data_IF_397525562529
#
_entry.id   IF_397525562529
#
_cell.length_a   1.000
_cell.length_b   1.000
_cell.length_c   1.000
_cell.angle_alpha   90.00
_cell.angle_beta   90.00
_cell.angle_gamma   90.00
#
_symmetry.space_group_name_H-M   'P 1'
#
loop_
_entity.id
_entity.type
_entity.pdbx_description
1 polymer ?
#
# COMPACT_ATOMS: atom_id res chain seq x y z
N UNK A 1 -16.42 20.96 -11.14
CA UNK A 1 -16.23 20.95 -9.37
C UNK A 1 -16.47 19.42 -8.78
N UNK A 2 -14.93 18.62 -8.66
CA UNK A 2 -15.22 17.34 -7.90
C UNK A 2 -16.21 17.80 -6.95
N UNK A 3 -17.23 16.94 -6.33
CA UNK A 3 -17.60 17.22 -5.03
C UNK A 3 -16.76 16.92 -4.18
N UNK A 4 -16.57 17.57 -3.09
CA UNK A 4 -15.73 17.34 -2.05
C UNK A 4 -15.76 16.49 -0.74
N UNK A 5 -14.93 15.01 -1.02
CA UNK A 5 -15.69 13.84 -0.23
C UNK A 5 -15.09 14.40 0.85
N UNK A 6 -16.00 13.64 1.93
CA UNK A 6 -16.28 13.77 3.33
C UNK A 6 -16.20 12.47 3.92
N UNK A 7 -16.26 11.38 3.19
CA UNK A 7 -15.88 9.87 3.73
C UNK A 7 -15.00 9.00 3.04
N UNK A 8 -14.78 9.12 1.86
CA UNK A 8 -14.30 7.79 1.23
C UNK A 8 -12.35 9.24 1.21
N UNK A 9 -11.62 8.28 1.88
CA UNK A 9 -10.12 9.26 1.30
C UNK A 9 -9.59 8.46 0.26
N UNK A 10 -8.06 8.32 0.40
CA UNK A 10 -7.23 7.45 -1.12
C UNK A 10 -7.66 6.13 -0.99
N UNK A 11 -7.82 5.38 0.43
CA UNK A 11 -7.68 4.28 0.34
C UNK A 11 -9.03 3.80 1.28
N UNK A 12 -10.34 4.15 0.77
CA UNK A 12 -11.37 3.75 1.69
C UNK A 12 -12.14 4.79 2.25
N UNK A 13 -12.98 4.11 3.51
CA UNK A 13 -13.92 5.11 4.65
C UNK A 13 -12.93 4.33 5.67
N UNK A 14 -12.18 5.47 6.43
CA UNK A 14 -11.42 4.99 7.37
C UNK A 14 -11.95 5.76 8.67
N UNK A 15 -11.58 5.10 10.37
CA UNK A 15 -11.97 6.20 11.45
C UNK A 15 -11.86 4.94 12.66
N UNK A 16 -11.91 5.85 13.49
CA UNK A 16 -12.38 4.99 15.22
C UNK A 16 -13.20 3.99 14.95
N UNK A 17 -13.11 2.66 15.26
CA UNK A 17 -14.11 1.31 15.00
C UNK A 17 -15.19 2.34 16.54
N UNK A 18 -16.31 2.35 16.00
CA UNK A 18 -17.70 2.90 16.97
C UNK A 18 -17.92 4.09 16.92
N UNK A 19 -17.26 5.08 16.36
CA UNK A 19 -17.56 6.08 16.42
C UNK A 19 -17.72 6.83 14.51
N UNK A 20 -18.02 7.61 14.61
CA UNK A 20 -18.61 8.12 12.81
C UNK A 20 -17.56 8.46 12.00
N UNK A 21 -16.89 7.59 10.66
CA UNK A 21 -18.43 6.90 9.92
C UNK A 21 -18.45 5.49 10.58
N UNK A 22 -17.42 4.82 11.30
CA UNK A 22 -17.71 3.19 11.39
C UNK A 22 -18.41 3.00 13.00
N UNK A 23 -19.56 3.53 13.25
CA UNK A 23 -20.80 3.12 14.13
C UNK A 23 -21.22 2.05 13.20
N UNK A 24 -22.46 1.56 13.98
CA UNK A 24 -22.93 0.14 13.74
C UNK A 24 -24.43 0.68 12.61
N UNK A 25 -24.56 2.02 12.87
CA UNK A 25 -25.65 2.13 11.78
C UNK A 25 -24.94 2.58 10.52
N UNK A 26 -23.98 3.33 10.62
CA UNK A 26 -23.45 4.06 9.39
C UNK A 26 -22.86 2.93 8.48
N UNK A 27 -21.94 2.10 9.15
CA UNK A 27 -21.80 0.50 8.62
C UNK A 27 -22.37 -0.59 7.88
N UNK A 28 -23.53 -0.57 8.33
CA UNK A 28 -24.87 -1.24 7.81
C UNK A 28 -25.40 -0.13 6.87
N UNK A 29 -25.51 0.84 6.62
CA UNK A 29 -25.60 1.85 5.26
C UNK A 29 -24.84 2.01 4.24
N UNK A 30 -23.30 1.88 4.88
CA UNK A 30 -22.45 1.44 3.68
C UNK A 30 -22.80 0.43 3.02
N UNK A 31 -22.76 -0.50 3.48
CA UNK A 31 -23.32 -1.74 2.99
C UNK A 31 -24.66 -1.69 1.93
N UNK A 32 -25.29 -1.29 2.59
CA UNK A 32 -26.43 -1.17 1.77
C UNK A 32 -26.71 0.14 0.49
N UNK A 33 -25.65 0.98 0.79
CA UNK A 33 -25.51 1.92 -0.19
C UNK A 33 -24.29 1.31 -1.95
N UNK A 34 -23.92 0.84 -1.22
CA UNK A 34 -22.81 -0.16 -1.99
C UNK A 34 -23.90 -1.20 -2.52
N UNK A 35 -25.04 -1.61 -2.11
CA UNK A 35 -26.19 -2.74 -2.48
C UNK A 35 -27.08 -1.91 -3.62
N UNK A 36 -26.95 -0.75 -3.27
CA UNK A 36 -27.70 0.17 -4.38
C UNK A 36 -26.99 0.22 -5.51
N UNK A 37 -26.05 0.84 -5.46
CA UNK A 37 -24.75 1.09 -6.81
C UNK A 37 -24.64 -0.20 -7.72
N UNK A 38 -24.38 -1.63 -7.06
CA UNK A 38 -24.37 -2.91 -7.67
C UNK A 38 -25.02 -3.11 -8.36
N UNK A 39 -26.58 -3.22 -7.79
CA UNK A 39 -27.72 -3.36 -8.44
C UNK A 39 -28.23 -2.39 -9.68
N UNK A 40 -27.59 -1.05 -9.58
CA UNK A 40 -27.83 -0.24 -10.87
C UNK A 40 -26.84 -0.92 -12.34
N UNK A 41 -26.02 -1.56 -12.13
CA UNK A 41 -24.92 -2.43 -12.74
C UNK A 41 -24.96 -3.34 -13.76
N UNK A 42 -25.40 -4.74 -12.37
CA UNK A 42 -25.47 -5.73 -12.52
C UNK A 42 -26.63 -6.52 -12.09
N UNK A 43 -26.70 -7.59 -12.99
CA UNK A 43 -28.08 -8.85 -12.49
C UNK A 43 -27.81 -9.58 -11.68
N UNK A 44 -28.04 -10.05 -10.40
CA UNK A 44 -28.02 -10.40 -9.27
C UNK A 44 -26.64 -10.88 -8.64
N UNK A 45 -26.09 -9.58 -8.28
CA UNK A 45 -24.59 -9.34 -7.89
C UNK A 45 -24.57 -10.14 -7.03
N UNK A 46 -23.18 -10.73 -7.10
CA UNK A 46 -22.79 -11.38 -5.69
C UNK A 46 -21.42 -10.58 -5.05
N UNK A 47 -21.41 -10.65 -3.95
CA UNK A 47 -19.85 -9.55 -3.15
C UNK A 47 -19.30 -10.98 -2.22
N UNK A 48 -17.69 -10.40 -2.30
CA UNK A 48 -16.72 -11.07 -1.38
C UNK A 48 -16.81 -10.36 0.05
N UNK A 49 -16.87 -10.69 1.03
CA UNK A 49 -16.55 -9.48 2.54
C UNK A 49 -15.08 -10.34 2.72
N UNK A 50 -13.80 -9.83 3.29
CA UNK A 50 -12.35 -10.18 3.86
C UNK A 50 -12.39 -9.52 4.69
N UNK A 51 -11.73 -9.43 5.95
CA UNK A 51 -10.98 -8.94 6.84
C UNK A 51 -9.66 -9.11 7.20
N UNK A 52 -9.33 -8.24 8.19
CA UNK A 52 -8.06 -8.27 8.99
C UNK A 52 -8.55 -8.83 10.73
N UNK A 53 -7.79 -8.92 11.34
CA UNK A 53 -6.87 -9.67 12.54
C UNK A 53 -8.03 -8.25 13.64
N UNK A 54 -8.16 -6.96 13.45
CA UNK A 54 -8.83 -6.43 14.53
C UNK A 54 -9.92 -7.00 14.80
N UNK A 55 -10.31 -6.39 16.45
CA UNK A 55 -11.13 -6.90 16.84
C UNK A 55 -12.33 -6.12 16.70
N UNK A 56 -12.66 -5.17 16.32
CA UNK A 56 -13.49 -4.51 15.04
C UNK A 56 -13.78 -5.29 14.17
N UNK A 57 -13.21 -5.57 13.22
CA UNK A 57 -13.14 -6.59 11.65
C UNK A 57 -14.53 -7.08 11.62
N UNK A 58 -14.91 -8.52 12.96
CA UNK A 58 -15.93 -9.04 13.03
C UNK A 58 -17.40 -7.98 12.58
N UNK A 59 -17.36 -7.73 13.82
CA UNK A 59 -18.00 -6.75 13.95
C UNK A 59 -19.10 -5.56 12.38
N UNK A 60 -17.78 -4.90 12.61
CA UNK A 60 -18.26 -4.29 11.24
C UNK A 60 -18.37 -4.88 9.89
N UNK A 61 -17.53 -6.21 9.41
CA UNK A 61 -17.90 -6.90 8.57
C UNK A 61 -19.68 -7.25 7.75
N UNK A 62 -20.09 -8.07 8.94
CA UNK A 62 -21.54 -8.75 9.89
C UNK A 62 -22.32 -7.26 9.37
N UNK A 63 -22.22 -6.00 9.97
CA UNK A 63 -22.84 -4.68 9.70
C UNK A 63 -22.96 -4.49 8.20
N UNK A 64 -21.58 -4.73 7.35
CA UNK A 64 -21.36 -4.41 5.76
C UNK A 64 -22.49 -5.70 5.45
N UNK A 65 -22.20 -6.53 6.14
CA UNK A 65 -23.05 -7.57 5.00
C UNK A 65 -24.65 -7.86 5.50
N UNK A 66 -24.95 -6.97 6.02
CA UNK A 66 -26.46 -6.80 6.38
C UNK A 66 -26.88 -5.90 5.20
N UNK A 67 -26.01 -4.71 5.28
CA UNK A 67 -26.82 -3.93 4.87
C UNK A 67 -26.64 -4.41 3.51
N UNK A 68 -25.93 -5.01 2.63
CA UNK A 68 -26.10 -5.44 1.31
C UNK A 68 -27.23 -6.64 1.18
N UNK A 69 -27.23 -7.72 2.24
CA UNK A 69 -27.92 -8.38 1.86
C UNK A 69 -30.06 -7.89 2.25
N UNK A 70 -29.85 -7.04 2.76
CA UNK A 70 -31.35 -6.22 2.48
C UNK A 70 -31.42 -5.63 1.36
N UNK A 71 -30.86 -5.36 0.61
CA UNK A 71 -30.91 -5.41 -1.02
C UNK A 71 -30.48 -6.66 -2.02
N UNK A 72 -31.07 -7.73 -1.12
CA UNK A 72 -30.62 -9.06 -1.82
C UNK A 72 -29.96 -9.70 -2.38
N UNK A 73 -28.93 -8.54 -2.09
CA UNK A 73 -27.43 -9.38 -2.50
C UNK A 73 -27.11 -10.60 -1.47
N UNK A 74 -26.23 -11.63 -2.26
CA UNK A 74 -25.53 -12.57 -1.66
C UNK A 74 -23.85 -12.41 -1.37
N UNK A 75 -23.78 -12.35 -0.05
CA UNK A 75 -22.24 -11.92 -0.02
C UNK A 75 -21.69 -13.51 0.35
N UNK A 76 -20.33 -13.68 0.39
CA UNK A 76 -20.01 -14.08 0.47
C UNK A 76 -18.19 -14.29 1.58
N UNK A 77 -18.27 -14.51 2.84
CA UNK A 77 -16.73 -14.16 3.46
C UNK A 77 -15.82 -15.43 3.24
N UNK A 78 -14.61 -14.64 3.04
CA UNK A 78 -13.21 -15.33 3.01
C UNK A 78 -12.58 -15.69 4.63
N UNK A 79 -13.51 -14.53 5.43
CA UNK A 79 -12.49 -14.67 6.89
C UNK A 79 -11.36 -13.45 6.82
N UNK A 80 -10.39 -14.40 8.24
CA UNK A 80 -9.05 -13.20 8.13
C UNK A 80 -8.59 -13.61 6.77
N UNK A 81 -8.38 -12.46 5.66
CA UNK A 81 -7.21 -12.69 4.93
C UNK A 81 -6.56 -11.23 4.31
N UNK A 82 -5.85 -11.16 3.68
CA UNK A 82 -5.04 -10.29 3.47
C UNK A 82 -5.88 -9.43 2.03
N UNK A 83 -5.74 -8.04 2.08
CA UNK A 83 -6.37 -7.22 0.90
C UNK A 83 -6.17 -7.37 -0.64
N UNK A 84 -5.01 -8.13 -0.76
CA UNK A 84 -4.85 -8.55 -2.42
C UNK A 84 -5.55 -9.87 -2.63
N UNK A 85 -5.60 -10.72 -1.40
CA UNK A 85 -6.62 -12.07 -1.39
C UNK A 85 -8.01 -11.87 -1.98
N UNK A 86 -8.18 -10.41 -1.24
CA UNK A 86 -10.20 -10.02 -1.31
C UNK A 86 -9.81 -9.57 -3.15
N UNK A 87 -9.24 -9.12 -3.41
CA UNK A 87 -8.75 -8.48 -4.96
C UNK A 87 -8.69 -9.25 -6.06
N UNK A 88 -7.83 -10.47 -5.61
CA UNK A 88 -7.66 -11.52 -6.63
C UNK A 88 -8.99 -12.59 -6.64
N UNK A 89 -9.78 -12.82 -5.30
CA UNK A 89 -11.00 -13.74 -5.54
C UNK A 89 -11.97 -12.96 -6.14
N UNK A 90 -11.90 -11.59 -6.09
CA UNK A 90 -13.80 -10.77 -6.73
C UNK A 90 -13.20 -11.16 -8.11
N UNK A 91 -11.97 -10.35 -8.79
CA UNK A 91 -11.89 -10.96 -10.03
C UNK A 91 -12.13 -12.23 -10.17
N UNK A 92 -10.95 -13.85 -9.77
CA UNK A 92 -11.10 -14.82 -9.78
C UNK A 92 -12.44 -15.54 -9.80
N UNK A 93 -12.65 -15.33 -8.89
CA UNK A 93 -14.43 -15.76 -8.54
C UNK A 93 -15.50 -15.05 -9.35
N UNK A 94 -15.56 -14.27 -10.01
CA UNK A 94 -16.89 -13.21 -10.79
C UNK A 94 -17.77 -12.55 -9.81
N UNK A 95 -17.46 -11.82 -8.70
CA UNK A 95 -17.89 -11.36 -7.63
C UNK A 95 -18.37 -9.92 -7.98
N UNK A 96 -19.32 -9.09 -7.87
CA UNK A 96 -19.09 -7.97 -9.14
C UNK A 96 -18.60 -6.80 -7.76
N UNK A 97 -18.19 -7.22 -6.83
CA UNK A 97 -17.46 -6.24 -5.22
C UNK A 97 -16.42 -7.30 -4.55
N UNK A 98 -15.80 -7.01 -4.29
CA UNK A 98 -14.86 -7.46 -2.54
C UNK A 98 -14.54 -5.90 -1.99
N UNK A 99 -15.03 -6.72 -0.43
CA UNK A 99 -15.26 -5.76 0.71
C UNK A 99 -14.01 -5.85 1.33
N UNK A 100 -13.42 -4.98 1.92
CA UNK A 100 -12.17 -5.36 2.92
C UNK A 100 -12.49 -4.63 3.83
N UNK A 101 -12.57 -5.24 5.38
CA UNK A 101 -12.37 -4.27 6.62
C UNK A 101 -11.12 -4.77 6.89
N UNK A 102 -10.29 -3.47 7.34
CA UNK A 102 -9.22 -3.12 7.57
C UNK A 102 -8.77 -1.85 7.06
N UNK A 103 -8.37 -1.03 8.28
CA UNK A 103 -7.51 0.01 8.49
C UNK A 103 -6.19 -0.53 8.10
N UNK A 104 -4.87 -0.93 7.43
CA UNK A 104 -3.86 -1.26 6.98
C UNK A 104 -3.36 -1.50 8.25
N UNK A 105 -1.90 -0.35 8.23
CA UNK A 105 -0.84 -0.28 9.20
C UNK A 105 -1.46 0.82 10.14
N UNK A 106 -2.35 1.23 10.56
CA UNK A 106 -3.12 2.15 11.50
C UNK A 106 -2.78 1.12 13.11
N UNK A 107 -3.42 1.89 14.29
CA UNK A 107 -3.71 1.02 14.88
C UNK A 107 -4.90 0.46 15.38
N UNK A 108 -4.78 -0.07 16.62
CA UNK A 108 -5.55 -1.46 17.08
C UNK A 108 -7.09 -0.91 16.94
N UNK A 109 -7.50 0.09 17.57
CA UNK A 109 -8.48 1.20 17.33
C UNK A 109 -9.25 1.89 15.75
N UNK A 110 -8.45 1.81 15.55
CA UNK A 110 -9.33 2.38 13.86
C UNK A 110 -9.36 0.95 13.03
N UNK A 111 -10.60 1.75 12.47
CA UNK A 111 -10.63 0.42 11.09
C UNK A 111 -11.10 1.01 9.38
N UNK A 112 -11.29 0.13 8.75
CA UNK A 112 -11.33 1.19 7.30
C UNK A 112 -12.67 -0.20 6.45
N UNK A 113 -13.18 0.49 5.55
CA UNK A 113 -14.04 -0.41 4.70
C UNK A 113 -13.10 0.30 3.16
N UNK A 114 -12.41 -0.51 2.39
CA UNK A 114 -12.22 -0.41 1.28
C UNK A 114 -12.99 -1.33 0.37
N UNK A 115 -13.24 -0.88 -1.09
CA UNK A 115 -14.05 -1.60 -1.62
C UNK A 115 -13.30 -1.82 -3.08
N UNK A 116 -13.44 -3.09 -3.27
CA UNK A 116 -12.63 -3.54 -5.45
C UNK A 116 -14.05 -3.69 -6.04
N UNK A 117 -13.72 -3.00 -7.28
CA UNK A 117 -14.67 -3.58 -8.25
C UNK A 117 -14.80 -4.95 -8.76
N UNK A 118 -15.60 -5.43 -9.87
CA UNK A 118 -15.55 -7.02 -10.13
C UNK A 118 -13.95 -6.88 -11.35
N UNK A 119 -13.31 -6.17 -11.66
CA UNK A 119 -11.96 -6.32 -12.03
C UNK A 119 -10.70 -6.64 -11.06
N UNK A 120 -11.35 -6.33 -9.80
CA UNK A 120 -10.14 -6.54 -9.03
C UNK A 120 -8.98 -4.87 -8.48
N UNK A 121 -9.74 -4.12 -9.07
CA UNK A 121 -9.17 -2.73 -8.67
C UNK A 121 -10.05 -1.77 -7.50
N UNK A 122 -9.23 -0.87 -7.25
CA UNK A 122 -10.33 0.09 -6.11
C UNK A 122 -11.41 0.31 -7.17
N UNK A 123 -12.56 1.30 -6.47
CA UNK A 123 -13.43 1.51 -7.25
C UNK A 123 -13.28 3.02 -7.81
N UNK A 124 -13.90 3.33 -8.79
CA UNK A 124 -13.55 4.41 -9.33
C UNK A 124 -14.24 5.70 -8.74
N UNK A 125 -13.65 7.26 -8.80
CA UNK A 125 -14.03 8.18 -7.79
C UNK A 125 -15.48 8.49 -8.06
N UNK A 126 -15.55 8.26 -9.27
CA UNK A 126 -17.61 8.71 -9.63
C UNK A 126 -18.79 7.33 -9.23
N UNK A 127 -18.06 6.13 -8.67
CA UNK A 127 -18.58 5.38 -7.56
C UNK A 127 -18.41 5.39 -6.14
N UNK A 128 -17.06 5.73 -5.62
CA UNK A 128 -17.12 6.03 -4.74
C UNK A 128 -18.06 7.62 -3.95
N UNK A 129 -18.45 8.42 -5.00
CA UNK A 129 -19.08 9.97 -4.63
C UNK A 129 -20.51 9.49 -4.68
N UNK A 130 -20.89 8.53 -5.65
CA UNK A 130 -22.03 8.15 -5.58
C UNK A 130 -22.87 7.43 -4.52
N UNK A 131 -21.63 6.53 -4.18
CA UNK A 131 -21.89 5.83 -2.56
C UNK A 131 -22.62 6.39 -1.71
N UNK A 132 -21.62 7.65 -1.52
CA UNK A 132 -21.17 8.63 -0.44
C UNK A 132 -22.37 8.94 -0.29
N UNK A 133 -23.00 9.98 -1.25
CA UNK A 133 -24.09 10.50 -1.69
C UNK A 133 -25.19 9.68 -1.38
N UNK A 134 -25.46 8.76 -1.22
CA UNK A 134 -26.40 7.76 -1.01
C UNK A 134 -26.36 7.46 0.38
N UNK A 135 -25.39 6.95 0.87
CA UNK A 135 -24.97 6.94 2.47
C UNK A 135 -25.42 8.56 3.32
N UNK A 136 -25.51 9.43 2.76
CA UNK A 136 -25.64 10.37 3.43
C UNK A 136 -27.40 10.69 3.22
N UNK A 137 -27.67 10.15 1.96
CA UNK A 137 -29.43 10.46 1.70
C UNK A 137 -30.18 9.60 3.14
N UNK A 138 -29.12 7.79 2.93
CA UNK A 138 -30.06 7.16 3.94
C UNK A 138 -29.76 7.40 5.45
N UNK A 139 -28.55 8.40 5.80
CA UNK A 139 -28.46 8.71 7.27
C UNK A 139 -29.58 9.63 7.61
N UNK A 140 -30.46 10.32 6.69
CA UNK A 140 -31.39 12.01 6.80
C UNK A 140 -32.67 11.33 6.89
N UNK A 141 -33.39 10.29 6.35
CA UNK A 141 -34.27 9.42 6.09
C UNK A 141 -34.70 8.22 7.94
N UNK A 142 -35.54 8.15 8.27
CA UNK A 142 -36.45 7.71 9.35
C UNK A 142 -35.51 6.50 9.77
N UNK A 143 -34.86 6.48 11.15
CA UNK A 143 -34.18 5.39 10.99
C UNK A 143 -34.39 3.99 10.30
N UNK A 144 -33.78 3.52 9.45
CA UNK A 144 -33.36 2.39 9.05
C UNK A 144 -33.06 1.64 9.90
N UNK A 145 -34.04 0.20 10.36
CA UNK A 145 -33.98 -0.65 11.63
C UNK A 145 -32.87 -1.35 10.64
N UNK A 146 -31.36 -1.22 11.46
CA UNK A 146 -30.60 -1.87 11.42
C UNK A 146 -30.51 -3.65 11.33
N UNK A 147 -30.61 -4.31 10.16
CA UNK A 147 -31.14 -5.47 10.48
C UNK A 147 -29.67 -6.50 11.09
N UNK A 148 -30.83 -7.42 11.45
CA UNK A 148 -29.66 -8.34 11.86
C UNK A 148 -29.87 -9.86 11.56
N UNK A 149 -28.97 -10.48 11.35
CA UNK A 149 -28.40 -11.95 10.32
C UNK A 149 -27.65 -12.74 10.97
N UNK A 150 -27.33 -14.01 10.08
CA UNK A 150 -26.24 -14.67 10.32
C UNK A 150 -24.89 -13.65 9.95
N UNK A 151 -23.76 -14.21 11.13
CA UNK A 151 -22.44 -13.62 11.36
C UNK A 151 -21.62 -14.00 10.27
N UNK A 152 -21.10 -13.02 9.56
CA UNK A 152 -20.05 -13.18 8.32
C UNK A 152 -18.90 -14.11 8.55
N UNK A 153 -18.80 -14.40 9.47
CA UNK A 153 -17.20 -15.16 9.94
C UNK A 153 -18.49 -16.80 10.10
N UNK A 154 -19.52 -17.10 10.30
CA UNK A 154 -20.37 -18.45 9.98
C UNK A 154 -20.69 -18.66 8.62
N UNK A 155 -20.10 -17.73 7.33
CA UNK A 155 -20.68 -18.31 6.12
C UNK A 155 -19.53 -19.26 5.84
N UNK A 156 -20.25 -20.14 5.32
CA UNK A 156 -19.33 -21.39 4.69
C UNK A 156 -17.95 -20.86 3.57
N UNK A 157 -17.21 -21.83 3.30
CA UNK A 157 -16.24 -21.48 2.48
C UNK A 157 -15.16 -20.85 2.35
N UNK A 158 -15.12 -20.37 3.81
CA UNK A 158 -13.68 -19.53 4.14
C UNK A 158 -12.37 -19.65 3.55
N UNK A 159 -12.36 -21.18 4.43
CA UNK A 159 -10.93 -22.00 4.09
C UNK A 159 -10.92 -21.84 2.63
N UNK A 160 -11.99 -22.52 1.91
CA UNK A 160 -11.27 -23.18 0.64
C UNK A 160 -11.09 -21.74 -0.46
N UNK A 161 -11.71 -20.57 0.27
CA UNK A 161 -11.64 -18.93 -0.71
C UNK A 161 -10.18 -18.79 -0.71
N UNK A 162 -9.55 -18.56 1.04
CA UNK A 162 -8.12 -18.65 1.02
C UNK A 162 -6.63 -19.76 0.30
N UNK A 163 -7.58 -21.09 0.58
CA UNK A 163 -6.71 -21.90 -0.41
C UNK A 163 -6.29 -21.14 -1.38
N UNK A 164 -7.69 -21.14 -2.70
CA UNK A 164 -7.84 -20.73 -3.71
C UNK A 164 -6.37 -19.61 -4.23
N UNK A 165 -6.42 -18.38 -2.96
CA UNK A 165 -5.63 -17.22 -3.40
C UNK A 165 -3.46 -18.09 -2.87
N UNK A 166 -3.51 -18.77 -1.76
CA UNK A 166 -2.68 -18.64 -1.42
C UNK A 166 -1.64 -20.14 -2.70
N UNK A 167 -2.94 -21.16 -3.39
CA UNK A 167 -2.34 -21.66 -3.97
C UNK A 167 -2.10 -20.98 -6.13
N UNK A 168 -2.94 -19.79 -6.13
CA UNK A 168 -2.30 -19.20 -6.73
C UNK A 168 -1.11 -18.34 -6.72
N UNK A 169 -0.96 -17.87 -5.46
CA UNK A 169 0.83 -17.14 -5.43
C UNK A 169 1.85 -18.25 -5.65
N UNK A 170 1.37 -19.57 -4.91
CA UNK A 170 2.16 -20.57 -4.99
C UNK A 170 2.52 -20.67 -6.39
N UNK A 171 1.77 -20.89 -7.34
CA UNK A 171 1.87 -21.17 -8.83
C UNK A 171 2.21 -20.35 -9.58
N UNK A 172 2.27 -18.85 -9.24
CA UNK A 172 3.42 -17.83 -9.96
C UNK A 172 4.96 -17.74 -9.35
N UNK A 173 5.50 -19.01 -8.37
CA UNK A 173 6.67 -18.99 -7.88
C UNK A 173 7.33 -20.09 -9.28
N UNK A 174 8.61 -20.06 -9.77
CA UNK A 174 8.89 -20.68 -11.31
C UNK A 174 10.30 -21.03 -10.40
N UNK A 175 11.06 -20.90 -8.99
CA UNK A 175 12.53 -21.05 -8.56
C UNK A 175 12.16 -21.46 -7.96
N UNK A 176 13.45 -22.50 -7.39
CA UNK A 176 13.46 -23.24 -6.48
C UNK A 176 13.95 -22.48 -5.27
N UNK A 177 12.80 -22.48 -4.24
CA UNK A 177 12.99 -21.64 -3.00
C UNK A 177 13.86 -22.40 -1.57
N UNK A 178 13.79 -23.68 -2.25
CA UNK A 178 14.00 -24.63 -0.84
C UNK A 178 15.71 -24.04 -0.10
N UNK A 179 15.61 -24.31 0.75
CA UNK A 179 16.92 -23.45 1.71
C UNK A 179 17.28 -22.55 1.94
N UNK A 180 16.16 -21.63 1.41
CA UNK A 180 15.93 -20.37 1.72
C UNK A 180 15.73 -19.86 3.21
N UNK A 181 16.46 -19.59 4.02
CA UNK A 181 15.90 -19.11 5.57
C UNK A 181 15.15 -17.58 5.64
N UNK A 182 14.13 -17.59 6.13
CA UNK A 182 13.40 -16.12 6.53
C UNK A 182 13.40 -16.31 7.56
N UNK A 183 13.24 -15.12 8.27
CA UNK A 183 12.26 -14.47 9.69
C UNK A 183 10.84 -13.56 8.85
N UNK A 184 9.95 -13.70 9.05
CA UNK A 184 9.04 -13.47 8.94
C UNK A 184 7.80 -12.32 9.95
N UNK A 185 7.49 -11.34 10.16
CA UNK A 185 6.65 -10.19 10.93
C UNK A 185 5.58 -10.30 10.22
N UNK A 186 4.88 -10.88 10.71
CA UNK A 186 2.91 -11.05 10.02
C UNK A 186 2.18 -9.78 10.57
N UNK A 187 2.81 -8.73 11.49
CA UNK A 187 2.13 -7.62 12.13
C UNK A 187 0.70 -7.97 12.70
N UNK A 188 1.19 -9.59 13.34
CA UNK A 188 -0.54 -9.58 13.95
C UNK A 188 -1.85 -9.48 13.34
N UNK A 189 -1.16 -9.39 11.73
CA UNK A 189 -2.52 -8.77 10.80
C UNK A 189 -2.88 -10.38 9.94
N UNK A 190 -3.36 -9.63 8.53
CA UNK A 190 -4.15 -10.57 7.88
C UNK A 190 -2.90 -12.32 7.44
N UNK A 191 -1.64 -11.47 7.30
CA UNK A 191 -0.29 -12.27 6.48
C UNK A 191 -0.50 -13.78 7.47
N UNK A 192 -1.01 -13.43 8.88
CA UNK A 192 -1.03 -14.31 9.73
C UNK A 192 -1.33 -16.20 9.41
N UNK A 193 -2.34 -15.20 8.56
CA UNK A 193 -3.42 -16.83 7.97
C UNK A 193 -3.06 -17.42 6.87
N UNK A 194 -1.68 -16.90 5.94
CA UNK A 194 -1.88 -17.27 4.41
C UNK A 194 -0.54 -17.56 4.54
N UNK A 195 0.50 -17.03 5.17
CA UNK A 195 1.84 -16.81 4.58
C UNK A 195 2.71 -18.28 5.19
N UNK A 196 2.60 -18.85 6.48
CA UNK A 196 3.03 -19.90 6.91
C UNK A 196 2.27 -21.20 6.21
N UNK A 197 1.61 -21.25 5.51
CA UNK A 197 0.94 -22.37 4.24
C UNK A 197 1.60 -21.97 2.68
N UNK A 198 1.50 -20.82 2.58
CA UNK A 198 2.22 -20.71 1.15
C UNK A 198 3.67 -20.34 1.54
N UNK A 199 4.37 -20.01 2.23
CA UNK A 199 6.11 -19.91 2.59
C UNK A 199 5.99 -21.77 2.62
N UNK A 200 5.64 -22.81 3.01
CA UNK A 200 5.63 -24.07 3.52
C UNK A 200 5.74 -24.41 1.96
N UNK A 201 4.49 -24.35 1.28
CA UNK A 201 4.12 -24.82 0.00
C UNK A 201 4.88 -24.49 -1.13
N UNK A 202 6.16 -23.45 -1.02
CA UNK A 202 7.10 -23.10 -1.67
C UNK A 202 8.10 -23.98 -1.47
N UNK A 203 8.52 -24.63 0.09
CA UNK A 203 9.72 -25.27 0.22
C UNK A 203 10.65 -23.90 1.01
N UNK A 204 10.31 -22.87 1.92
CA UNK A 204 11.18 -22.01 2.15
C UNK A 204 10.89 -22.32 3.66
N UNK A 205 11.97 -22.06 4.37
CA UNK A 205 12.42 -22.77 6.03
C UNK A 205 11.75 -20.87 6.77
N UNK A 206 10.35 -20.38 6.78
CA UNK A 206 10.13 -19.85 7.37
C UNK A 206 9.96 -19.69 8.77
N UNK A 207 10.69 -19.00 9.92
CA UNK A 207 10.17 -18.78 11.05
C UNK A 207 9.74 -17.44 11.08
N UNK A 208 8.52 -17.65 11.88
CA UNK A 208 7.20 -16.06 11.99
C UNK A 208 7.41 -15.73 13.45
N UNK A 209 7.15 -13.85 13.64
CA UNK A 209 7.18 -13.30 14.67
C UNK A 209 5.44 -12.87 14.31
N UNK A 210 5.28 -11.83 15.66
CA UNK A 210 3.55 -11.61 15.28
C UNK A 210 2.93 -12.19 14.18
N UNK A 211 2.75 -13.33 14.94
CA UNK A 211 1.90 -14.15 14.00
C UNK A 211 0.92 -14.74 15.38
N UNK A 212 0.37 -14.55 16.02
CA UNK A 212 -0.40 -14.79 16.54
C UNK A 212 -1.49 -13.78 17.72
N UNK A 213 -2.17 -13.24 16.45
CA UNK A 213 -3.63 -11.89 16.79
C UNK A 213 -4.16 -12.57 17.52
N UNK A 214 -4.79 -11.30 18.70
CA UNK A 214 -5.67 -10.97 19.92
C UNK A 214 -6.34 -10.13 19.57
N UNK A 215 -6.62 -9.28 18.32
CA UNK A 215 -7.49 -8.60 18.19
C UNK A 215 -6.83 -6.83 18.53
N UNK A 216 -5.63 -7.02 19.21
CA UNK A 216 -5.44 -5.85 20.05
C UNK A 216 -4.46 -5.42 19.70
N UNK A 217 -3.41 -6.45 18.90
CA UNK A 217 -1.86 -6.33 19.04
C UNK A 217 -1.87 -6.51 17.79
N UNK A 218 -2.58 -6.02 16.72
CA UNK A 218 -2.01 -5.99 15.07
C UNK A 218 -0.96 -4.38 15.06
N UNK A 219 -0.80 -4.62 14.54
CA UNK A 219 1.08 -3.05 14.14
C UNK A 219 0.92 -3.07 15.71
N UNK A 220 1.39 -3.33 16.50
CA UNK A 220 1.55 -2.88 18.28
C UNK A 220 3.44 -3.45 18.02
N UNK A 221 4.00 -2.29 17.72
CA UNK A 221 5.65 -2.39 17.55
C UNK A 221 6.28 -3.28 16.57
N UNK A 222 5.65 -4.02 15.83
CA UNK A 222 5.89 -4.88 14.79
C UNK A 222 5.01 -4.15 13.78
N UNK A 223 5.34 -5.09 12.82
CA UNK A 223 4.91 -5.00 10.79
C UNK A 223 6.00 -3.76 9.96
N UNK A 224 5.02 -3.31 9.06
CA UNK A 224 5.89 -2.29 8.25
C UNK A 224 5.90 -0.70 9.40
N UNK A 225 5.68 -0.71 9.87
CA UNK A 225 6.03 0.36 10.89
C UNK A 225 7.28 0.47 11.38
N UNK A 226 7.91 -0.90 11.63
CA UNK A 226 8.94 -1.00 12.58
C UNK A 226 9.79 -2.11 11.91
N UNK A 227 9.74 -1.93 10.75
CA UNK A 227 11.12 -2.98 9.96
C UNK A 227 12.52 -3.39 10.70
N UNK A 228 12.33 -2.84 11.71
CA UNK A 228 13.84 -2.54 12.47
C UNK A 228 13.80 -3.80 13.74
N UNK A 229 12.56 -4.12 13.45
CA UNK A 229 12.08 -5.07 15.07
C UNK A 229 12.62 -6.49 14.16
N UNK A 230 12.70 -6.99 12.67
CA UNK A 230 12.62 -8.32 11.93
C UNK A 230 14.43 -7.67 12.12
N UNK A 231 14.90 -6.40 11.26
CA UNK A 231 16.27 -6.53 11.17
C UNK A 231 17.17 -6.87 11.61
N UNK A 232 17.08 -6.31 13.25
CA UNK A 232 17.88 -6.35 14.04
C UNK A 232 18.08 -7.68 14.80
N UNK A 233 16.48 -8.59 14.88
CA UNK A 233 16.29 -10.00 14.86
C UNK A 233 16.98 -11.15 14.00
N UNK A 234 17.09 -10.42 12.61
CA UNK A 234 17.98 -11.05 11.43
C UNK A 234 19.79 -10.75 11.74
N UNK A 235 20.21 -9.72 12.19
CA UNK A 235 21.29 -9.28 12.67
C UNK A 235 22.05 -10.11 13.80
N UNK A 236 20.79 -10.25 14.76
CA UNK A 236 21.24 -11.10 16.04
C UNK A 236 21.48 -12.56 16.06
N UNK A 237 20.70 -12.87 14.80
CA UNK A 237 20.96 -14.57 14.64
C UNK A 237 22.21 -15.17 14.02
N UNK A 238 23.29 -14.16 13.56
CA UNK A 238 24.71 -14.54 13.62
C UNK A 238 24.56 -15.62 11.81
N UNK A 239 23.61 -15.02 10.60
CA UNK A 239 23.60 -16.03 9.63
C UNK A 239 22.27 -17.40 10.33
N UNK A 240 21.71 -17.27 10.71
CA UNK A 240 20.52 -18.27 11.09
C UNK A 240 19.64 -18.02 9.59
N UNK A 241 19.28 -16.39 8.74
CA UNK A 241 18.62 -16.02 8.26
C UNK A 241 19.56 -15.03 7.43
N UNK A 242 18.39 -15.78 5.93
CA UNK A 242 19.42 -14.80 4.57
C UNK A 242 18.46 -14.35 4.44
N UNK A 243 17.27 -13.54 4.83
CA UNK A 243 16.22 -13.04 4.77
C UNK A 243 15.52 -12.21 5.69
N UNK A 244 14.81 -11.30 6.28
CA UNK A 244 13.92 -10.87 6.87
C UNK A 244 12.89 -10.22 5.98
N UNK A 245 11.73 -10.27 6.56
CA UNK A 245 10.46 -10.03 5.55
C UNK A 245 9.48 -9.33 6.71
N UNK A 246 9.16 -8.45 6.02
CA UNK A 246 7.76 -7.24 7.10
C UNK A 246 6.88 -7.36 6.34
N UNK A 247 5.55 -7.53 6.73
CA UNK A 247 4.28 -7.02 5.99
C UNK A 247 3.65 -5.69 7.11
N UNK A 248 2.32 -5.38 6.64
CA UNK A 248 1.37 -4.70 7.40
C UNK A 248 0.10 -5.23 7.67
N UNK A 249 -0.69 -4.47 8.35
CA UNK A 249 -1.81 -5.02 8.97
C UNK A 249 -2.62 -6.23 8.10
N UNK A 250 -2.63 -5.76 6.83
CA UNK A 250 -3.55 -6.25 5.75
C UNK A 250 -2.45 -6.82 4.32
N UNK A 251 -1.77 -7.00 4.80
CA UNK A 251 -0.04 -7.72 4.24
C UNK A 251 -0.66 -6.60 2.56
N UNK A 252 -0.93 -5.54 2.19
CA UNK A 252 -0.85 -5.14 0.79
C UNK A 252 0.93 -4.45 0.45
N UNK A 253 1.30 -4.60 1.94
CA UNK A 253 2.71 -4.43 1.55
C UNK A 253 3.80 -5.17 1.93
N UNK A 254 5.26 -4.54 1.50
CA UNK A 254 6.47 -5.82 1.84
C UNK A 254 7.54 -4.99 2.16
N UNK A 255 8.34 -4.84 3.50
CA UNK A 255 9.30 -4.56 3.69
C UNK A 255 10.81 -5.72 3.88
N UNK A 256 11.94 -5.71 3.80
CA UNK A 256 12.74 -6.81 3.96
C UNK A 256 13.99 -5.86 4.48
N UNK A 257 14.66 -7.41 5.42
CA UNK A 257 15.83 -6.51 5.56
C UNK A 257 17.46 -7.81 5.19
N UNK A 258 18.05 -8.05 4.96
CA UNK A 258 19.43 -8.63 4.33
C UNK A 258 19.71 -8.69 5.63
N UNK A 259 20.63 -10.08 5.53
CA UNK A 259 21.45 -11.00 6.62
C UNK A 259 22.39 -10.09 7.61
N UNK A 260 22.63 -8.89 7.29
CA UNK A 260 23.25 -8.15 8.12
C UNK A 260 22.45 -7.09 8.90
N UNK A 261 20.88 -7.39 8.70
CA UNK A 261 19.78 -6.33 9.55
C UNK A 261 20.27 -4.95 9.09
N UNK A 262 20.45 -4.47 7.76
CA UNK A 262 20.16 -3.27 7.15
C UNK A 262 18.43 -4.16 6.33
N UNK A 263 17.92 -2.41 6.49
CA UNK A 263 16.39 -2.38 6.29
C UNK A 263 16.69 -1.78 4.70
N UNK A 264 15.78 -2.67 3.94
CA UNK A 264 15.44 -3.13 2.38
C UNK A 264 14.03 -2.45 2.28
N UNK A 265 13.33 -1.46 1.84
CA UNK A 265 12.41 -0.70 1.30
C UNK A 265 11.81 -0.81 0.10
N UNK A 266 10.69 -0.22 0.08
CA UNK A 266 9.66 -0.38 -1.33
C UNK A 266 11.08 0.36 -2.37
N UNK A 267 11.78 1.32 -2.14
CA UNK A 267 12.30 1.26 -3.44
C UNK A 267 13.08 0.08 -3.87
N UNK A 268 14.31 -0.61 -2.42
CA UNK A 268 15.02 -1.82 -2.91
C UNK A 268 14.08 -2.96 -3.78
N UNK A 269 12.69 -3.31 -3.55
CA UNK A 269 11.86 -4.04 -3.92
C UNK A 269 11.66 -3.75 -5.13
N UNK A 270 11.72 -2.16 -6.07
CA UNK A 270 11.13 -2.07 -7.03
C UNK A 270 12.44 -1.99 -7.68
N UNK A 271 13.40 -1.56 -7.56
CA UNK A 271 14.88 -1.80 -8.58
C UNK A 271 15.12 -2.90 -8.27
N UNK A 272 15.12 -4.19 -7.74
CA UNK A 272 15.09 -5.46 -7.75
C UNK A 272 14.34 -6.49 -8.83
N UNK A 273 13.06 -6.07 -8.41
CA UNK A 273 12.51 -6.39 -9.62
C UNK A 273 12.00 -5.74 -10.92
N UNK A 274 12.53 -4.34 -10.71
CA UNK A 274 12.78 -3.71 -12.17
C UNK A 274 13.68 -4.79 -13.38
N UNK A 275 14.87 -4.61 -12.37
CA UNK A 275 16.03 -5.16 -12.93
C UNK A 275 15.87 -7.00 -13.93
N UNK A 276 15.42 -7.84 -12.93
CA UNK A 276 14.69 -9.03 -13.47
C UNK A 276 13.57 -8.76 -14.28
N UNK A 277 12.71 -7.84 -13.97
CA UNK A 277 11.54 -7.84 -14.99
C UNK A 277 12.14 -7.51 -16.24
N UNK A 278 13.23 -6.66 -16.48
CA UNK A 278 13.84 -6.30 -17.66
C UNK A 278 14.97 -7.61 -18.34
N UNK A 279 15.55 -7.93 -17.83
CA UNK A 279 16.50 -9.03 -18.01
C UNK A 279 15.69 -10.39 -18.50
N UNK A 280 14.18 -10.51 -18.08
CA UNK A 280 13.30 -11.18 -18.65
C UNK A 280 12.36 -11.07 -20.09
N UNK A 281 12.71 -9.56 -20.47
CA UNK A 281 12.30 -9.14 -21.44
C UNK A 281 10.72 -8.54 -21.35
N UNK A 282 10.16 -8.80 -19.65
CA UNK A 282 8.90 -8.44 -18.83
C UNK A 282 8.55 -7.03 -18.70
N UNK A 283 9.58 -6.35 -18.33
CA UNK A 283 8.96 -4.73 -17.93
C UNK A 283 8.80 -4.04 -19.43
N UNK A 284 7.35 -4.13 -19.77
CA UNK A 284 7.11 -3.33 -20.40
C UNK A 284 7.48 -1.32 -20.86
N UNK A 285 7.59 -0.91 -21.06
CA UNK A 285 8.10 0.35 -22.36
C UNK A 285 9.55 0.72 -21.36
N UNK A 286 10.06 -0.55 -20.67
CA UNK A 286 11.54 0.18 -20.02
C UNK A 286 11.08 1.02 -18.68
N UNK A 287 9.99 1.03 -18.14
CA UNK A 287 9.32 1.29 -17.03
C UNK A 287 9.21 1.31 -15.62
N UNK A 288 9.05 1.55 -15.03
CA UNK A 288 8.76 2.00 -13.22
C UNK A 288 7.97 2.94 -12.71
N UNK A 289 6.66 2.88 -12.39
CA UNK A 289 5.92 3.89 -12.03
C UNK A 289 6.17 4.04 -9.96
N UNK A 290 6.82 5.36 -9.78
CA UNK A 290 7.04 5.32 -8.13
C UNK A 290 6.32 6.69 -7.79
N UNK A 291 6.15 6.67 -6.65
CA UNK A 291 5.79 8.08 -6.19
C UNK A 291 7.29 9.08 -6.06
N UNK A 292 6.48 10.11 -6.02
CA UNK A 292 7.15 11.54 -5.32
C UNK A 292 7.78 11.23 -4.21
N UNK A 293 7.83 10.42 -3.08
CA UNK A 293 8.17 9.66 -1.96
C UNK A 293 9.68 8.85 -2.31
N UNK A 294 9.55 8.26 -3.33
CA UNK A 294 10.64 7.46 -3.56
C UNK A 294 11.98 8.19 -4.27
N UNK A 295 13.32 8.09 -3.38
CA UNK A 295 14.14 8.35 -3.28
C UNK A 295 15.06 8.77 -4.72
N UNK A 296 15.88 9.41 -4.93
CA UNK A 296 16.44 10.32 -5.85
C UNK A 296 17.61 9.00 -6.29
N UNK A 297 18.19 7.65 -5.57
CA UNK A 297 18.99 6.85 -5.08
C UNK A 297 18.06 5.81 -6.05
N UNK A 298 17.34 5.43 -6.20
CA UNK A 298 16.43 4.67 -6.73
C UNK A 298 16.10 5.14 -8.49
N UNK A 299 16.08 6.45 -8.38
CA UNK A 299 15.89 6.52 -10.16
C UNK A 299 17.36 6.76 -10.82
N UNK A 300 18.72 6.67 -10.07
CA UNK A 300 19.78 6.72 -10.46
C UNK A 300 20.08 5.16 -10.59
N UNK A 301 19.45 4.67 -9.77
CA UNK A 301 19.79 3.06 -9.83
C UNK A 301 19.07 2.48 -11.19
N UNK A 302 17.88 2.88 -11.24
CA UNK A 302 17.05 2.40 -12.28
C UNK A 302 17.88 3.24 -13.86
N UNK A 303 18.25 4.28 -13.68
CA UNK A 303 18.68 5.01 -15.16
C UNK A 303 19.67 4.13 -15.11
N UNK A 304 20.83 3.68 -14.78
CA UNK A 304 21.63 3.12 -14.78
C UNK A 304 21.60 1.68 -15.59
N UNK A 305 20.76 0.91 -14.88
CA UNK A 305 20.29 0.02 -15.60
C UNK A 305 19.43 -0.16 -17.10
N UNK A 306 19.49 1.77 -18.00
CA UNK A 306 18.81 1.84 -18.85
C UNK A 306 17.11 1.51 -18.82
N UNK A 307 16.48 1.97 -17.38
CA UNK A 307 14.86 1.63 -17.14
C UNK A 307 14.88 3.16 -16.50
N UNK A 308 13.77 4.01 -16.96
CA UNK A 308 13.22 5.01 -16.82
C UNK A 308 12.17 4.75 -15.95
N UNK A 309 12.46 5.77 -15.03
CA UNK A 309 11.48 6.37 -13.30
C UNK A 309 10.43 7.04 -14.32
N UNK A 310 9.34 6.99 -13.42
CA UNK A 310 7.69 7.98 -13.93
C UNK A 310 7.28 8.26 -12.35
N UNK A 311 7.50 9.29 -11.74
CA UNK A 311 6.62 9.80 -10.39
C UNK A 311 5.38 10.28 -10.77
N UNK A 312 4.39 9.34 -9.57
CA UNK A 312 2.82 9.29 -9.50
C UNK A 312 3.04 10.51 -8.36
N UNK A 313 1.93 11.06 -8.08
CA UNK A 313 1.60 11.50 -6.77
C UNK A 313 1.76 10.40 -5.85
N UNK A 314 1.28 10.38 -4.00
CA UNK A 314 1.39 9.74 -3.07
C UNK A 314 0.01 9.11 -3.12
N UNK A 315 0.28 7.50 -3.34
CA UNK A 315 -1.25 6.93 -2.93
C UNK A 315 -0.92 5.72 -4.51
N UNK A 316 -1.58 4.41 -3.51
CA UNK A 316 -1.52 3.50 -4.63
C UNK A 316 -2.36 3.49 -5.88
N UNK A 317 -3.28 4.27 -5.95
CA UNK A 317 -4.28 4.66 -6.88
C UNK A 317 -3.60 5.76 -8.02
N UNK A 318 -2.88 6.35 -7.22
CA UNK A 318 -2.36 7.38 -8.48
C UNK A 318 -1.05 6.47 -9.14
N UNK A 319 -0.11 5.95 -8.49
CA UNK A 319 0.06 4.68 -9.25
C UNK A 319 -0.17 4.19 -10.31
N UNK A 320 -1.48 3.01 -9.85
CA UNK A 320 -2.30 2.34 -10.61
C UNK A 320 -2.60 3.06 -11.75
N UNK A 321 -2.87 4.40 -11.84
CA UNK A 321 -3.64 5.35 -12.90
C UNK A 321 -2.33 5.68 -13.69
N UNK A 322 -1.02 6.01 -13.55
CA UNK A 322 0.06 6.05 -13.93
C UNK A 322 0.50 5.21 -15.06
N UNK A 323 0.40 3.88 -14.24
CA UNK A 323 0.64 2.32 -14.73
C UNK A 323 0.15 2.06 -16.06
N UNK A 324 -1.17 2.34 -15.75
CA UNK A 324 -2.44 2.33 -16.66
C UNK A 324 -2.51 3.21 -18.08
N UNK A 325 -2.05 4.54 -17.64
CA UNK A 325 -1.63 5.45 -18.83
C UNK A 325 -0.63 5.04 -19.77
N UNK A 326 0.76 4.50 -18.81
CA UNK A 326 1.57 4.72 -19.52
C UNK A 326 1.80 3.09 -20.09
N UNK A 327 1.17 2.09 -19.63
CA UNK A 327 1.64 1.05 -20.08
C UNK A 327 2.50 0.12 -19.04
N UNK A 328 2.95 0.19 -18.39
CA UNK A 328 4.06 -0.17 -17.17
C UNK A 328 3.62 -1.41 -16.43
N UNK A 329 4.19 -2.36 -16.50
CA UNK A 329 3.96 -3.54 -15.49
C UNK A 329 4.71 -3.24 -14.46
N UNK A 330 5.50 -2.81 -13.78
CA UNK A 330 5.31 -2.41 -12.76
C UNK A 330 5.43 -0.92 -12.37
N UNK A 331 4.99 -1.00 -10.75
CA UNK A 331 5.03 0.28 -9.99
C UNK A 331 4.78 0.14 -7.93
N UNK A 332 5.01 0.83 -7.64
CA UNK A 332 4.50 1.28 -6.41
C UNK A 332 5.74 2.18 -5.46
N UNK A 333 5.76 1.68 -4.11
CA UNK A 333 5.89 3.25 -3.48
C UNK A 333 6.99 2.33 -1.84
N UNK A 334 7.76 3.35 -1.94
CA UNK A 334 8.81 3.34 -0.69
C UNK A 334 8.39 2.70 0.47
N UNK A 335 7.08 3.07 1.25
CA UNK A 335 6.66 2.18 2.13
C UNK A 335 6.34 0.46 1.76
N UNK A 336 6.38 0.20 0.50
CA UNK A 336 6.43 -1.48 0.34
C UNK A 336 5.32 -1.89 -0.19
N UNK A 337 4.55 -1.30 -0.69
CA UNK A 337 3.18 -1.15 -1.94
C UNK A 337 3.62 -1.45 -3.32
N UNK A 338 3.57 -2.70 -3.82
CA UNK A 338 4.53 -3.10 -5.40
C UNK A 338 3.22 -3.76 -5.77
N UNK A 339 2.92 -3.08 -7.46
CA UNK A 339 1.98 -3.46 -8.21
C UNK A 339 2.96 -4.32 -9.18
N UNK A 340 2.60 -5.15 -9.26
CA UNK A 340 3.11 -6.41 -10.48
C UNK A 340 1.75 -6.35 -11.52
N UNK A 341 1.72 -5.90 -12.55
CA UNK A 341 0.72 -6.42 -13.61
C UNK A 341 1.21 -6.99 -15.09
N UNK A 342 2.28 -7.88 -14.48
CA UNK A 342 2.78 -9.01 -15.55
C UNK A 342 1.75 -10.27 -15.37
N UNK A 343 0.69 -10.30 -14.34
CA UNK A 343 -0.17 -10.90 -14.34
C UNK A 343 -1.42 -11.13 -14.29
N UNK A 344 -2.00 -11.49 -12.94
CA UNK A 344 -3.68 -11.51 -12.39
C UNK A 344 -3.67 -10.31 -11.51
N UNK A 345 -2.58 -10.02 -10.48
CA UNK A 345 -2.10 -9.38 -9.74
C UNK A 345 -2.93 -7.13 -10.11
N UNK A 346 -3.37 -7.07 -9.71
CA UNK A 346 -4.66 -5.66 -9.96
C UNK A 346 -3.87 -4.59 -8.40
N UNK A 347 -3.19 -4.73 -7.55
CA UNK A 347 -3.09 -4.14 -6.32
C UNK A 347 -1.53 -4.54 -5.82
N UNK A 348 -1.04 -4.11 -4.89
CA UNK A 348 0.09 -4.12 -4.21
C UNK A 348 -0.30 -5.25 -3.29
N UNK A 349 0.69 -6.35 -3.17
CA UNK A 349 0.84 -7.61 -3.01
C UNK A 349 1.85 -8.18 -1.81
N UNK A 350 2.17 -7.77 -0.70
CA UNK A 350 3.09 -8.00 -0.25
C UNK A 350 3.05 -9.37 0.34
N UNK A 351 2.42 -10.41 0.38
CA UNK A 351 3.46 -11.87 -0.32
C UNK A 351 3.68 -11.94 -1.28
N UNK A 352 2.69 -11.67 -2.61
CA UNK A 352 3.50 -12.08 -3.91
C UNK A 352 4.82 -10.85 -3.95
N UNK A 353 4.78 -10.11 -3.54
CA UNK A 353 6.39 -9.43 -3.31
C UNK A 353 7.54 -10.07 -2.85
N UNK A 354 7.15 -10.69 -1.82
CA UNK A 354 8.11 -11.35 -0.86
C UNK A 354 8.91 -12.38 -1.69
N UNK A 355 7.33 -13.21 -2.78
CA UNK A 355 8.14 -14.64 -3.29
C UNK A 355 9.06 -13.86 -4.55
N UNK A 356 8.47 -12.64 -5.26
CA UNK A 356 9.49 -12.46 -5.91
C UNK A 356 10.73 -12.01 -5.73
N UNK A 357 10.77 -11.31 -4.50
CA UNK A 357 12.20 -10.84 -4.11
C UNK A 357 12.47 -12.56 -3.88
N UNK A 358 12.67 -13.34 -3.24
CA UNK A 358 12.62 -14.83 -2.60
C UNK A 358 13.26 -15.41 -3.64
N UNK A 359 12.73 -15.32 -5.19
CA UNK A 359 12.81 -15.99 -6.40
C UNK A 359 14.09 -14.95 -6.98
N UNK A 360 14.40 -14.31 -7.52
CA UNK A 360 15.12 -13.31 -8.08
C UNK A 360 16.55 -13.98 -7.16
N UNK A 361 16.58 -13.79 -5.57
CA UNK A 361 17.63 -14.14 -4.64
C UNK A 361 18.34 -15.85 -5.19
N UNK A 362 16.88 -16.53 -5.16
CA UNK A 362 17.72 -18.16 -5.61
C UNK A 362 18.20 -18.11 -7.21
N UNK A 363 17.57 -17.56 -8.14
CA UNK A 363 17.70 -17.23 -9.39
C UNK A 363 18.83 -16.98 -9.73
N UNK A 364 19.39 -15.76 -9.10
CA UNK A 364 20.67 -15.40 -9.30
C UNK A 364 22.21 -15.79 -8.28
N UNK A 365 21.43 -16.59 -7.69
CA UNK A 365 22.47 -17.23 -6.44
C UNK A 365 22.85 -16.11 -5.60
N UNK A 366 22.34 -14.89 -5.54
CA UNK A 366 22.92 -13.88 -4.99
C UNK A 366 21.90 -13.36 -3.17
N UNK A 367 22.39 -13.11 -2.45
CA UNK A 367 22.16 -12.11 -1.43
C UNK A 367 20.85 -11.12 -1.55
N UNK A 368 20.21 -10.76 -0.76
CA UNK A 368 19.68 -9.01 -1.25
C UNK A 368 20.43 -7.91 -1.23
N UNK A 369 21.65 -7.78 0.23
CA UNK A 369 22.43 -7.03 -0.21
C UNK A 369 23.74 -6.44 -1.73
N UNK A 370 23.90 -7.82 -2.38
CA UNK A 370 24.75 -8.23 -2.83
C UNK A 370 23.81 -7.37 -4.36
N UNK A 371 22.20 -7.58 -4.50
CA UNK A 371 21.19 -7.32 -5.82
C UNK A 371 21.55 -6.21 -5.51
N UNK A 372 21.36 -5.38 -4.58
CA UNK A 372 20.78 -3.65 -4.34
C UNK A 372 22.31 -3.16 -4.07
N UNK A 373 23.09 -3.34 -4.45
CA UNK A 373 24.53 -2.99 -3.52
C UNK A 373 25.14 -1.33 -4.25
N UNK A 374 24.16 -1.10 -5.73
CA UNK A 374 24.59 0.17 -5.46
C UNK A 374 23.63 0.75 -5.67
N UNK A 375 22.47 0.83 -4.93
CA UNK A 375 21.42 1.51 -4.24
C UNK A 375 21.71 2.47 -3.29
N UNK A 376 22.20 3.61 -3.36
CA UNK A 376 22.54 4.64 -2.51
C UNK A 376 20.95 5.66 -1.69
N UNK A 377 21.28 5.30 -0.84
CA UNK A 377 19.97 6.43 -0.04
C UNK A 377 20.45 7.63 -0.31
N UNK A 378 20.27 8.46 -0.42
CA UNK A 378 20.09 9.63 -0.68
C UNK A 378 19.56 10.58 0.32
N UNK A 379 20.47 11.58 1.37
CA UNK A 379 20.15 12.44 2.47
C UNK A 379 19.09 13.02 1.87
N UNK A 380 17.59 13.10 2.78
CA UNK A 380 16.20 13.99 2.53
C UNK A 380 15.85 15.08 3.69
N UNK A 381 15.83 15.61 3.15
CA UNK A 381 15.71 17.24 4.30
C UNK A 381 14.57 17.70 4.15
N UNK A 382 13.46 17.75 4.92
CA UNK A 382 12.38 18.46 4.79
C UNK A 382 12.07 19.69 5.68
N UNK A 383 12.51 21.09 5.00
CA UNK A 383 12.35 22.21 6.00
C UNK A 383 10.90 22.83 5.84
N UNK A 384 10.32 23.35 6.74
CA UNK A 384 8.91 24.32 6.58
C UNK A 384 9.45 25.39 7.02
N UNK A 385 8.58 26.86 6.24
CA UNK A 385 9.21 28.05 6.45
C UNK A 385 7.52 28.81 6.27
N UNK A 386 7.43 29.18 7.55
CA UNK A 386 6.39 30.25 7.82
C UNK A 386 6.03 30.99 6.69
N UNK A 387 4.70 31.03 6.28
CA UNK A 387 4.48 32.32 5.11
C UNK A 387 3.53 33.12 5.69
N UNK A 388 3.64 34.34 5.05
CA UNK A 388 2.55 35.65 5.07
C UNK A 388 0.96 35.28 4.54
N UNK A 389 1.50 34.73 3.50
CA UNK A 389 0.42 34.32 1.90
C UNK A 389 0.83 33.35 1.42
N UNK A 390 0.36 32.35 0.73
CA UNK A 390 0.61 31.86 -0.26
C UNK A 390 0.15 32.08 -1.94
N UNK A 391 0.74 33.03 -2.15
CA UNK A 391 1.54 33.31 -3.46
C UNK A 391 2.23 32.47 -4.42
N UNK A 392 1.77 32.39 -6.07
CA UNK A 392 1.97 31.47 -6.49
C UNK A 392 4.07 31.50 -6.44
N UNK A 393 4.89 30.38 -6.03
CA UNK A 393 6.12 30.86 -6.17
C UNK A 393 6.58 30.95 -7.10
N UNK A 394 5.86 30.72 -8.53
CA UNK A 394 6.85 31.01 -10.21
C UNK A 394 6.52 32.15 -10.20
N UNK A 395 5.77 33.44 -9.34
CA UNK A 395 5.77 34.73 -9.51
C UNK A 395 6.50 35.53 -8.09
N UNK A 396 7.55 34.78 -7.26
CA UNK A 396 8.27 35.14 -6.56
C UNK A 396 9.93 35.19 -7.47
N UNK A 397 10.45 36.08 -7.96
CA UNK A 397 11.55 35.53 -8.58
C UNK A 397 12.76 35.39 -7.89
N UNK A 398 13.06 35.70 -6.55
CA UNK A 398 14.13 35.32 -5.76
C UNK A 398 13.81 33.97 -5.47
N UNK A 399 13.04 33.40 -4.99
CA UNK A 399 12.74 31.87 -4.68
C UNK A 399 12.76 30.94 -5.98
N UNK A 400 12.21 31.68 -7.26
CA UNK A 400 12.57 30.68 -8.50
C UNK A 400 14.08 30.73 -8.82
N UNK A 401 15.00 32.01 -8.96
CA UNK A 401 16.16 32.00 -8.74
C UNK A 401 16.61 30.76 -7.71
N UNK A 402 16.83 30.86 -6.77
CA UNK A 402 17.20 30.05 -5.58
C UNK A 402 16.88 28.37 -6.13
N UNK A 403 15.65 27.86 -6.14
CA UNK A 403 15.50 26.56 -7.19
C UNK A 403 16.35 26.45 -8.64
N UNK A 404 16.22 26.80 -9.35
CA UNK A 404 16.75 26.87 -10.46
C UNK A 404 18.56 26.78 -10.37
N UNK A 405 19.06 27.61 -9.21
CA UNK A 405 20.56 27.45 -9.01
C UNK A 405 20.65 25.95 -8.00
N UNK A 406 19.63 25.33 -7.44
CA UNK A 406 19.77 24.61 -6.68
C UNK A 406 20.02 23.31 -7.52
N UNK A 407 19.05 23.28 -8.34
CA UNK A 407 18.44 21.71 -9.60
C UNK A 407 19.80 21.86 -10.52
N UNK A 408 20.26 23.30 -11.15
CA UNK A 408 21.35 23.46 -11.56
C UNK A 408 22.61 22.59 -10.89
N UNK A 409 23.02 23.23 -9.61
CA UNK A 409 23.90 22.23 -8.61
C UNK A 409 24.24 20.93 -8.58
N UNK A 410 22.35 20.47 -8.52
CA UNK A 410 22.38 19.23 -8.70
C UNK A 410 22.22 18.09 -9.55
N UNK A 411 22.67 18.92 -10.42
CA UNK A 411 22.83 18.12 -11.67
C UNK A 411 22.21 16.81 -12.28
N UNK A 412 21.04 16.84 -11.83
CA UNK A 412 20.22 15.48 -11.83
C UNK A 412 20.23 13.73 -10.66
N UNK A 413 21.37 14.39 -9.75
CA UNK A 413 21.94 14.09 -8.89
C UNK A 413 21.46 14.54 -7.23
N UNK A 414 20.38 15.07 -7.65
CA UNK A 414 19.25 15.00 -6.21
C UNK A 414 18.22 15.66 -6.83
N UNK A 415 17.43 16.65 -5.85
CA UNK A 415 15.83 17.00 -6.31
C UNK A 415 15.62 17.97 -5.23
N UNK A 416 15.20 19.21 -5.98
CA UNK A 416 14.18 19.97 -5.15
C UNK A 416 12.68 19.81 -5.23
N UNK A 417 12.27 19.77 -4.23
CA UNK A 417 10.77 20.19 -3.91
C UNK A 417 9.96 21.12 -3.05
N UNK A 418 9.31 22.32 -3.67
CA UNK A 418 9.02 23.65 -2.70
C UNK A 418 7.06 23.73 -3.16
N UNK A 419 6.62 23.26 -2.42
CA UNK A 419 5.61 23.68 -1.81
C UNK A 419 4.61 23.92 -1.07
N UNK A 420 3.47 24.87 -1.10
CA UNK A 420 2.42 25.30 0.12
C UNK A 420 2.02 23.97 0.72
N UNK A 421 1.98 24.27 2.00
CA UNK A 421 0.90 23.01 3.05
C UNK A 421 -0.34 23.38 2.82
N UNK A 422 -1.44 22.11 2.45
CA UNK A 422 -2.70 22.51 2.10
C UNK A 422 -3.45 23.17 3.27
N UNK A 423 -3.37 22.64 4.60
CA UNK A 423 -3.92 23.21 5.37
C UNK A 423 -3.30 24.40 6.51
N UNK A 424 -1.63 24.50 6.20
CA UNK A 424 -0.99 25.50 7.40
C UNK A 424 -0.29 26.50 6.57
N UNK A 425 -0.04 27.79 6.84
CA UNK A 425 0.11 29.12 6.07
C UNK A 425 2.23 28.81 6.17
N UNK A 426 2.43 27.49 5.57
CA UNK A 426 4.12 27.16 5.24
C UNK A 426 4.21 26.63 3.54
N UNK A 427 5.77 26.95 3.70
CA UNK A 427 5.89 26.67 2.35
C UNK A 427 6.62 25.46 2.69
N UNK A 428 6.67 24.34 2.44
CA UNK A 428 7.57 22.57 2.19
C UNK A 428 8.64 22.82 1.25
N UNK A 429 9.89 22.80 2.15
CA UNK A 429 11.33 22.82 1.04
C UNK A 429 11.54 21.11 1.00
N UNK A 430 11.69 20.36 0.44
CA UNK A 430 11.95 19.05 0.03
C UNK A 430 13.30 19.14 -0.50
N UNK A 431 14.79 18.88 0.28
CA UNK A 431 16.06 18.56 -0.96
C UNK A 431 16.40 17.27 -0.81
N UNK A 432 16.79 16.44 -1.51
CA UNK A 432 17.35 15.22 -1.89
C UNK A 432 18.86 15.77 -2.29
N UNK A 433 20.16 15.27 -2.22
CA UNK A 433 21.66 15.14 -2.42
C UNK A 433 22.45 14.33 -1.99
N UNK A 434 23.49 13.90 -2.49
CA UNK A 434 24.63 13.04 -2.55
C UNK A 434 25.54 13.15 -1.06
N UNK A 435 24.96 13.93 -0.50
CA UNK A 435 25.56 14.04 0.61
C UNK A 435 24.45 15.12 1.86
N UNK A 436 24.70 15.06 2.54
CA UNK A 436 24.18 15.53 4.04
C UNK A 436 24.37 17.13 4.03
N UNK A 437 25.59 17.50 4.09
CA UNK A 437 26.36 19.26 3.51
C UNK A 437 25.79 19.64 2.79
N UNK A 438 25.84 19.02 1.22
CA UNK A 438 25.47 19.75 -0.24
C UNK A 438 23.42 19.75 0.25
N UNK A 439 22.70 18.73 1.36
CA UNK A 439 21.63 18.66 1.24
C UNK A 439 20.87 20.22 2.11
N UNK A 440 21.80 19.96 3.09
CA UNK A 440 21.57 21.14 4.37
C UNK A 440 21.82 22.58 4.04
N UNK A 441 22.75 22.79 2.49
CA UNK A 441 23.23 23.95 2.74
C UNK A 441 22.04 24.50 1.81
N UNK A 442 21.75 23.58 0.09
CA UNK A 442 20.64 23.91 -0.51
C UNK A 442 19.28 24.10 0.31
N UNK A 443 18.99 23.07 1.11
CA UNK A 443 17.74 23.61 1.68
C UNK A 443 17.72 24.61 2.62
N UNK A 444 19.01 25.64 3.12
CA UNK A 444 19.02 26.44 4.10
C UNK A 444 18.97 27.41 3.06
N UNK A 445 19.22 27.56 1.82
CA UNK A 445 19.26 28.55 0.79
C UNK A 445 18.17 29.16 0.18
N UNK A 446 17.13 27.76 -0.15
CA UNK A 446 15.53 28.30 -1.07
C UNK A 446 14.70 28.60 0.67
N UNK A 447 15.27 27.90 1.88
CA UNK A 447 14.31 28.59 2.33
C UNK A 447 14.58 29.91 3.20
N UNK A 448 16.14 30.34 2.76
CA UNK A 448 16.43 31.56 3.31
C UNK A 448 15.47 33.12 2.43
N UNK A 449 15.67 32.49 1.09
CA UNK A 449 15.09 33.06 -0.08
C UNK A 449 13.69 32.98 0.44
N UNK A 450 12.69 32.16 0.53
CA UNK A 450 11.46 32.25 1.09
C UNK A 450 11.23 32.81 2.14
N UNK A 451 11.78 33.13 3.16
CA UNK A 451 10.99 33.85 4.37
C UNK A 451 11.83 35.23 4.15
N UNK A 452 12.78 35.41 3.33
CA UNK A 452 12.99 37.00 2.79
C UNK A 452 12.12 37.69 1.99
N UNK A 453 11.69 36.85 1.30
CA UNK A 453 10.58 37.11 0.12
C UNK A 453 9.11 37.26 0.73
N UNK A 454 8.82 36.24 1.67
CA UNK A 454 6.99 36.00 1.63
C UNK A 454 7.10 35.17 3.16
N UNK A 455 7.91 35.21 3.96
CA UNK A 455 7.90 34.40 5.26
C UNK A 455 7.60 35.61 6.27
N UNK A 456 7.32 35.18 7.35
CA UNK A 456 6.39 35.86 8.25
C UNK A 456 7.67 36.52 9.47
#
# INVERSE_FOLDING_TARGET
>A
MTPTRKLFGTDGIRGVAGEFPLTAESTYLIGRALGHDLLRSTMHPRVLIGQDTRESSPWIADRVMWGLASTGIKVSSAGVITTPGVAYLTRSGGYAAGVVISASHNPWTDNGIKVFSRDGYKLPDSHEAAIEQEIFSLLQSPKAQVGSGESASSLPGAAGLRRAYVEWLAANVHADLTGLRVLVDCANGAAAAEAPELFRSCGVQATFMCACPDGKNINDNCGALYPETVAKAVAESKGTFDLGITFDGDADRALFSDAAGRVVNGDGALLLAARDLQARALLKQSTVVATTMSNMGLEIALRSSGIRMLRANVGDKYVLEEMLKCGATLGGEQSGHIIFRDGEATTGDGLLTALRVMEIMARTNQSLAELISDLKTFPQRIQNVPVREKVPLTDVPDVQRAIQSAERELDGNGRVIVRYSGTEPLARVMVEAESEEKMQRIADMIASSIKTAIGT
#
